data_IF_316730900350
#
_entry.id   IF_316730900350
#
_cell.length_a   1.000
_cell.length_b   1.000
_cell.length_c   1.000
_cell.angle_alpha   90.00
_cell.angle_beta   90.00
_cell.angle_gamma   90.00
#
_symmetry.space_group_name_H-M   'P 1'
#
loop_
_entity.id
_entity.type
_entity.pdbx_description
1 polymer ?
#
# COMPACT_ATOMS: atom_id res chain seq x y z
N UNK A 1 52.12 -11.21 -8.85
CA UNK A 1 51.52 -10.38 -9.60
C UNK A 1 50.32 -11.71 -10.37
N UNK A 2 50.55 -12.79 -10.48
CA UNK A 2 49.27 -13.86 -11.51
C UNK A 2 48.45 -14.42 -10.70
N UNK A 3 48.58 -14.29 -8.92
CA UNK A 3 48.06 -14.98 -7.97
C UNK A 3 46.71 -13.76 -7.57
N UNK A 4 47.11 -12.34 -7.38
CA UNK A 4 46.44 -11.04 -7.46
C UNK A 4 45.02 -11.12 -8.57
N UNK A 5 45.68 -11.59 -9.91
CA UNK A 5 44.64 -11.57 -11.13
C UNK A 5 43.95 -12.25 -10.59
N UNK A 6 44.79 -13.66 -10.59
CA UNK A 6 43.22 -14.83 -10.24
C UNK A 6 42.46 -14.39 -8.95
N UNK A 7 42.62 -13.93 -7.99
CA UNK A 7 41.37 -13.31 -7.27
C UNK A 7 40.79 -12.28 -7.49
N UNK A 8 41.39 -11.42 -8.33
CA UNK A 8 40.46 -10.09 -9.07
C UNK A 8 39.34 -10.87 -9.66
N UNK A 9 39.97 -11.50 -10.51
CA UNK A 9 39.00 -12.26 -11.56
C UNK A 9 37.89 -13.48 -10.92
N UNK A 10 38.22 -14.16 -9.96
CA UNK A 10 37.10 -14.70 -8.81
C UNK A 10 36.54 -14.03 -8.57
N UNK A 11 36.57 -12.75 -7.17
CA UNK A 11 35.94 -11.56 -7.39
C UNK A 11 34.72 -10.98 -8.33
N UNK A 12 35.25 -10.89 -9.19
CA UNK A 12 34.45 -10.47 -10.69
C UNK A 12 33.60 -11.55 -10.70
N UNK A 13 33.38 -12.79 -10.67
CA UNK A 13 33.15 -13.56 -11.39
C UNK A 13 31.79 -13.86 -10.29
N UNK A 14 31.92 -13.70 -8.79
CA UNK A 14 31.45 -14.19 -7.49
C UNK A 14 30.42 -12.77 -7.71
N UNK A 15 29.93 -11.61 -8.01
CA UNK A 15 29.70 -10.40 -7.95
C UNK A 15 28.37 -10.84 -8.85
N UNK A 16 28.72 -11.85 -10.32
CA UNK A 16 27.76 -11.71 -11.38
C UNK A 16 27.02 -12.96 -10.58
N UNK A 17 26.81 -13.66 -9.85
CA UNK A 17 26.11 -14.45 -9.12
C UNK A 17 25.00 -13.58 -8.08
N UNK A 18 24.96 -12.51 -7.59
CA UNK A 18 23.75 -11.64 -7.10
C UNK A 18 23.22 -11.00 -8.50
N UNK A 19 22.81 -11.33 -9.14
CA UNK A 19 21.81 -10.56 -10.10
C UNK A 19 20.38 -10.27 -9.68
N UNK A 20 20.25 -8.89 -9.45
CA UNK A 20 18.64 -8.57 -8.86
C UNK A 20 17.59 -9.00 -10.18
N UNK A 21 16.34 -9.78 -9.33
CA UNK A 21 15.49 -9.80 -9.85
C UNK A 21 15.13 -8.19 -11.19
N UNK A 22 15.51 -8.54 -12.21
CA UNK A 22 15.38 -7.26 -13.73
C UNK A 22 13.69 -7.47 -13.74
N UNK A 23 13.09 -6.66 -12.94
CA UNK A 23 11.45 -6.02 -13.75
C UNK A 23 11.38 -5.47 -14.51
N UNK A 24 11.03 -6.31 -15.96
CA UNK A 24 10.82 -5.42 -16.92
C UNK A 24 9.59 -4.99 -17.49
N UNK A 25 8.68 -4.97 -16.15
CA UNK A 25 7.62 -3.83 -15.89
C UNK A 25 7.87 -2.48 -15.75
N UNK A 26 6.84 -1.16 -15.93
CA UNK A 26 6.57 0.00 -15.74
C UNK A 26 5.46 -0.18 -14.55
N UNK A 27 6.00 -0.39 -13.63
CA UNK A 27 4.67 -0.59 -12.73
C UNK A 27 4.27 1.26 -12.47
N UNK A 28 2.36 1.00 -12.22
CA UNK A 28 1.78 2.50 -11.86
C UNK A 28 0.70 2.38 -11.70
N UNK A 29 0.01 3.35 -11.04
CA UNK A 29 -1.21 3.48 -10.60
C UNK A 29 -1.65 4.17 -11.48
N UNK A 30 -3.14 3.79 -12.22
CA UNK A 30 -3.93 4.30 -13.08
C UNK A 30 -4.87 5.22 -12.44
N UNK A 31 -4.57 6.27 -12.61
CA UNK A 31 -5.62 7.84 -12.24
C UNK A 31 -5.10 7.46 -10.69
N UNK A 32 -6.41 8.36 -10.05
CA UNK A 32 -6.38 8.11 -8.43
C UNK A 32 -7.34 6.99 -7.45
N UNK A 33 -7.40 6.11 -6.99
CA UNK A 33 -7.66 4.93 -6.30
C UNK A 33 -8.81 5.66 -5.51
N UNK A 34 -9.92 5.14 -6.00
CA UNK A 34 -11.34 5.74 -5.30
C UNK A 34 -11.34 5.56 -4.18
N UNK A 35 -11.88 6.40 -3.39
CA UNK A 35 -11.80 5.86 -1.70
C UNK A 35 -13.05 6.09 -1.21
N UNK A 36 -14.04 5.35 -0.78
CA UNK A 36 -14.93 5.13 -0.14
C UNK A 36 -15.60 5.15 1.36
N UNK A 37 -16.00 5.58 1.90
CA UNK A 37 -16.20 5.74 3.56
C UNK A 37 -17.43 5.03 3.48
N UNK A 38 -17.79 3.84 4.82
CA UNK A 38 -18.80 3.56 5.03
C UNK A 38 -18.93 3.41 6.51
N UNK A 39 -19.85 3.57 7.43
CA UNK A 39 -19.69 4.10 8.71
C UNK A 39 -17.91 3.85 9.25
N UNK A 40 -18.00 2.66 9.57
CA UNK A 40 -16.40 2.27 10.48
C UNK A 40 -15.31 1.97 9.55
N UNK A 41 -16.24 1.59 7.99
CA UNK A 41 -15.05 0.86 7.13
C UNK A 41 -14.92 1.84 6.04
N UNK A 42 -13.20 1.80 5.38
CA UNK A 42 -12.89 2.58 4.11
C UNK A 42 -12.42 0.92 3.19
N UNK A 43 -13.31 1.36 2.06
CA UNK A 43 -13.02 0.66 0.84
C UNK A 43 -12.39 1.48 0.02
N UNK A 44 -10.83 0.68 -0.46
CA UNK A 44 -10.29 1.61 -1.75
C UNK A 44 -10.13 0.14 -2.90
N UNK A 45 -10.41 1.34 -4.20
CA UNK A 45 -10.69 -0.03 -5.29
C UNK A 45 -9.63 1.62 -6.34
N UNK A 46 -9.21 0.44 -7.47
CA UNK A 46 -7.94 0.57 -8.15
C UNK A 46 -7.51 -0.11 -9.35
N UNK A 47 -6.21 0.47 -9.75
CA UNK A 47 -5.83 -0.23 -11.20
C UNK A 47 -3.88 0.03 -11.24
N UNK A 48 -3.45 -1.11 -11.43
CA UNK A 48 -2.02 -1.09 -11.05
C UNK A 48 -1.76 -1.53 -12.63
N UNK A 49 -0.99 -0.87 -13.52
CA UNK A 49 -0.23 -1.44 -14.46
C UNK A 49 0.92 -0.99 -15.15
N UNK A 50 1.32 -1.88 -16.15
CA UNK A 50 2.82 -1.99 -16.36
C UNK A 50 3.34 -3.23 -16.01
N UNK A 51 2.58 -4.45 -15.47
CA UNK A 51 3.06 -5.20 -14.67
C UNK A 51 3.85 -6.39 -15.15
N UNK A 52 4.19 -6.13 -16.61
CA UNK A 52 5.12 -6.86 -17.44
C UNK A 52 3.84 -8.21 -17.23
N UNK A 53 5.08 -9.55 -17.05
CA UNK A 53 4.65 -10.56 -17.18
C UNK A 53 4.11 -11.42 -15.84
N UNK A 54 3.82 -10.53 -14.60
CA UNK A 54 3.59 -10.77 -13.04
C UNK A 54 1.92 -11.93 -13.02
N UNK A 55 2.15 -12.58 -12.33
CA UNK A 55 1.22 -13.50 -12.13
C UNK A 55 0.57 -12.77 -10.84
N UNK A 56 0.93 -12.36 -10.25
CA UNK A 56 0.09 -11.64 -9.24
C UNK A 56 0.75 -10.23 -8.33
N UNK A 57 -0.08 -9.22 -7.50
CA UNK A 57 0.26 -8.11 -6.81
C UNK A 57 0.22 -8.39 -5.60
N UNK A 58 0.92 -7.70 -4.75
CA UNK A 58 0.45 -7.71 -3.17
C UNK A 58 0.05 -6.24 -3.33
N UNK A 59 -1.10 -5.52 -2.71
CA UNK A 59 -1.58 -4.09 -2.69
C UNK A 59 -2.09 -4.32 -1.12
N UNK A 60 -1.52 -3.39 -0.10
CA UNK A 60 -2.24 -2.83 0.72
C UNK A 60 -2.82 -1.32 1.09
N UNK A 61 -3.78 -1.37 1.73
CA UNK A 61 -4.33 -0.18 2.01
C UNK A 61 -4.05 0.28 3.35
N UNK A 62 -3.61 1.29 3.84
CA UNK A 62 -3.47 1.97 4.96
C UNK A 62 -3.63 3.01 5.58
N UNK A 63 -4.76 3.86 6.39
CA UNK A 63 -4.83 4.88 7.19
C UNK A 63 -5.15 5.14 8.57
N UNK A 64 -5.22 6.39 8.35
CA UNK A 64 -5.28 6.58 10.39
C UNK A 64 -6.78 6.65 10.40
N UNK A 65 -7.63 6.19 11.33
CA UNK A 65 -8.87 6.39 11.56
C UNK A 65 -8.95 6.67 13.12
N UNK A 66 -9.73 8.03 13.08
CA UNK A 66 -9.83 8.44 14.64
C UNK A 66 -11.72 8.87 14.33
N UNK A 67 -12.39 8.92 15.67
CA UNK A 67 -13.39 9.39 16.43
C UNK A 67 -13.50 10.92 16.77
N UNK A 68 -14.30 11.85 15.86
CA UNK A 68 -14.07 12.93 16.01
C UNK A 68 -15.53 13.49 16.58
N UNK A 69 -15.84 14.38 17.53
CA UNK A 69 -16.61 14.86 18.14
C UNK A 69 -17.41 16.03 17.27
N UNK A 70 -18.77 15.96 17.73
CA UNK A 70 -19.26 17.28 17.02
C UNK A 70 -18.67 18.70 16.57
N UNK A 71 -18.05 18.89 17.87
CA UNK A 71 -17.60 20.36 17.96
C UNK A 71 -15.94 20.50 16.96
N UNK A 72 -15.80 19.13 16.15
CA UNK A 72 -14.36 18.95 15.95
C UNK A 72 -13.46 18.93 16.02
N UNK A 73 -13.45 18.65 17.30
CA UNK A 73 -12.52 18.49 18.58
C UNK A 73 -11.74 17.12 18.62
N UNK A 74 -10.49 16.97 17.74
CA UNK A 74 -10.03 15.40 17.05
C UNK A 74 -9.60 15.16 19.01
N UNK A 75 -9.50 13.87 19.37
CA UNK A 75 -9.63 13.08 20.31
C UNK A 75 -7.65 13.28 20.62
N UNK A 76 -7.26 13.44 21.68
CA UNK A 76 -5.97 12.81 21.84
C UNK A 76 -5.82 11.96 21.89
N UNK A 77 -4.45 11.58 21.21
CA UNK A 77 -3.29 10.35 20.70
C UNK A 77 -4.32 8.81 20.91
N UNK A 78 -4.85 8.59 22.37
CA UNK A 78 -5.10 7.42 22.31
C UNK A 78 -6.65 7.06 21.72
N UNK A 79 -7.07 7.65 21.23
CA UNK A 79 -8.58 7.57 20.18
C UNK A 79 -7.91 7.04 18.46
N UNK A 80 -6.78 7.13 18.48
CA UNK A 80 -6.44 6.95 16.36
C UNK A 80 -5.64 5.95 16.30
N UNK A 81 -6.48 5.01 15.74
CA UNK A 81 -5.76 3.97 14.91
C UNK A 81 -5.45 4.03 13.92
N UNK A 82 -4.35 3.59 13.69
CA UNK A 82 -3.39 2.67 12.61
C UNK A 82 -4.55 1.60 11.73
N UNK A 83 -4.99 1.81 10.67
CA UNK A 83 -5.52 0.68 10.26
C UNK A 83 -5.21 0.14 8.64
N UNK A 84 -4.66 -1.50 8.68
CA UNK A 84 -4.27 -1.37 7.45
C UNK A 84 -5.04 -2.76 7.01
N UNK A 85 -5.25 -2.73 5.83
CA UNK A 85 -5.81 -3.83 5.12
C UNK A 85 -4.91 -4.32 4.12
N UNK A 86 -4.48 -5.80 3.80
CA UNK A 86 -3.88 -6.13 2.94
C UNK A 86 -4.49 -7.80 1.80
N UNK A 87 -4.47 -7.38 0.54
CA UNK A 87 -4.78 -8.18 -0.46
C UNK A 87 -4.37 -8.95 -1.63
N UNK A 88 -4.19 -9.76 -2.33
CA UNK A 88 -3.37 -10.20 -3.64
C UNK A 88 -4.40 -10.47 -4.68
N UNK A 89 -3.77 -9.30 -5.74
CA UNK A 89 -4.68 -9.44 -6.76
C UNK A 89 -4.19 -10.14 -8.35
N UNK A 90 -4.90 -11.07 -9.14
CA UNK A 90 -3.83 -11.41 -10.10
C UNK A 90 -3.95 -10.47 -11.23
N UNK A 91 -2.80 -10.38 -12.27
CA UNK A 91 -2.08 -9.79 -13.14
C UNK A 91 -3.16 -10.55 -14.45
N UNK A 92 -3.57 -9.86 -15.06
CA UNK A 92 -4.07 -10.05 -16.63
C UNK A 92 -3.76 -8.73 -17.44
N UNK A 93 -3.13 -9.36 -18.51
CA UNK A 93 -2.46 -8.15 -19.31
C UNK A 93 -1.60 -6.91 -18.86
N UNK A 94 -0.82 -7.79 -17.91
CA UNK A 94 0.12 -6.87 -17.07
C UNK A 94 -0.48 -5.54 -16.85
N UNK A 95 -1.77 -5.78 -15.75
CA UNK A 95 -2.80 -4.68 -14.98
C UNK A 95 -3.16 -5.93 -14.26
N UNK A 96 -3.30 -5.00 -12.81
CA UNK A 96 -3.95 -5.70 -11.80
C UNK A 96 -5.39 -4.40 -11.59
N UNK A 97 -6.87 -5.01 -11.08
CA UNK A 97 -7.44 -4.08 -10.62
C UNK A 97 -7.72 -4.99 -8.81
N UNK A 98 -7.46 -3.72 -8.43
CA UNK A 98 -8.12 -3.66 -6.69
C UNK A 98 -9.07 -3.52 -6.27
N UNK A 99 -9.72 -4.26 -5.02
CA UNK A 99 -10.33 -3.47 -4.24
C UNK A 99 -10.42 -4.28 -2.87
N UNK A 100 -10.06 -3.60 -1.61
CA UNK A 100 -9.51 -3.31 -0.37
C UNK A 100 -10.78 -2.50 0.66
N UNK A 101 -10.71 -3.47 1.75
CA UNK A 101 -11.55 -2.98 2.76
C UNK A 101 -11.25 -2.85 3.78
N UNK A 102 -10.74 -2.15 4.82
CA UNK A 102 -10.47 -2.39 6.18
C UNK A 102 -11.30 -1.17 6.84
N UNK A 103 -11.61 -2.30 8.09
CA UNK A 103 -12.87 -1.57 9.05
C UNK A 103 -11.97 -0.91 10.47
N UNK A 104 -12.36 -0.02 11.38
CA UNK A 104 -11.98 0.48 12.38
C UNK A 104 -12.42 0.16 13.38
N UNK A 105 -12.22 -0.23 13.94
CA UNK A 105 -12.96 -0.80 15.61
C UNK A 105 -11.89 0.17 16.99
N UNK A 106 -13.45 1.14 17.43
CA UNK A 106 -13.11 1.86 18.39
C UNK A 106 -13.71 0.84 20.21
N UNK A 107 -12.93 1.15 20.36
CA UNK A 107 -13.52 1.13 22.20
C UNK A 107 -13.22 2.44 23.25
N UNK A 108 -14.52 2.91 23.75
CA UNK A 108 -16.02 2.50 23.55
C UNK A 108 -16.46 2.99 22.08
N UNK A 109 -17.19 2.53 21.30
CA UNK A 109 -17.98 2.56 20.00
C UNK A 109 -18.32 3.95 19.91
N UNK A 110 -17.60 4.07 18.84
CA UNK A 110 -17.34 5.89 17.89
C UNK A 110 -19.29 5.77 17.34
N UNK A 111 -19.88 6.14 18.30
CA UNK A 111 -21.66 6.46 18.31
C UNK A 111 -21.95 7.63 18.03
N UNK A 112 -22.92 8.31 17.67
CA UNK A 112 -23.66 9.61 17.79
C UNK A 112 -23.62 9.87 18.80
N UNK A 113 -22.93 11.50 19.17
CA UNK A 113 -23.10 12.43 18.01
C UNK A 113 -21.34 12.39 17.16
N UNK A 114 -20.66 11.35 17.69
CA UNK A 114 -19.61 11.14 17.25
C UNK A 114 -19.43 10.84 15.72
N UNK A 115 -18.61 10.99 14.75
CA UNK A 115 -18.05 10.30 13.61
C UNK A 115 -16.76 9.86 13.17
N UNK A 116 -16.88 8.86 12.41
CA UNK A 116 -15.62 8.35 12.15
C UNK A 116 -14.83 8.96 10.92
N UNK A 117 -13.78 9.31 11.40
CA UNK A 117 -12.52 10.14 10.55
C UNK A 117 -11.64 9.22 9.63
N UNK A 118 -11.26 9.21 8.51
CA UNK A 118 -9.86 8.39 7.78
C UNK A 118 -9.24 9.60 7.30
N UNK A 119 -7.85 9.96 7.84
CA UNK A 119 -6.44 10.65 7.52
C UNK A 119 -5.28 9.39 7.01
N UNK A 120 -4.73 10.53 6.46
CA UNK A 120 -3.10 9.57 6.11
C UNK A 120 -3.38 8.11 5.06
N UNK A 121 -4.89 8.35 4.20
CA UNK A 121 -4.75 7.43 3.45
C UNK A 121 -3.41 6.68 2.36
N UNK A 122 -3.08 6.27 2.28
CA UNK A 122 -2.51 5.58 1.04
C UNK A 122 -2.41 4.09 0.96
N UNK A 123 -2.17 4.13 -0.80
CA UNK A 123 -2.39 2.52 -1.30
C UNK A 123 -0.93 2.19 -1.68
N UNK A 124 0.09 1.09 -0.73
CA UNK A 124 1.08 0.78 -1.94
C UNK A 124 0.99 -0.30 -2.22
N UNK A 125 1.63 -0.81 -3.50
CA UNK A 125 1.73 -1.79 -4.06
C UNK A 125 3.01 -2.51 -3.72
N UNK A 126 3.15 -3.55 -2.29
CA UNK A 126 4.18 -3.99 -1.73
C UNK A 126 4.79 -4.72 -2.79
N UNK A 127 4.77 -5.54 -3.74
CA UNK A 127 6.02 -6.06 -4.74
C UNK A 127 6.09 -5.38 -5.30
N UNK A 128 5.73 -3.91 -5.58
CA UNK A 128 6.71 -3.11 -6.67
C UNK A 128 7.35 -1.95 -6.00
N UNK A 129 7.28 -1.68 -4.81
CA UNK A 129 7.42 -0.91 -3.71
C UNK A 129 7.11 0.48 -3.97
N UNK A 130 5.50 0.83 -5.14
CA UNK A 130 5.26 2.15 -5.22
C UNK A 130 3.88 2.21 -4.46
N UNK A 131 3.34 3.72 -4.24
CA UNK A 131 2.46 3.77 -3.30
C UNK A 131 1.82 4.85 -3.86
N UNK A 132 0.35 5.42 -3.65
CA UNK A 132 -0.20 6.46 -3.57
C UNK A 132 -0.59 6.88 -2.54
N UNK A 133 -0.52 8.30 -2.25
CA UNK A 133 -1.57 9.01 -1.24
C UNK A 133 -2.86 9.63 -1.73
N UNK A 134 -3.78 9.49 -1.41
CA UNK A 134 -4.80 9.89 -1.44
C UNK A 134 -4.98 11.00 -0.84
N UNK A 135 -5.34 11.76 -0.87
CA UNK A 135 -5.51 13.71 -0.25
C UNK A 135 -6.67 13.38 0.07
N UNK A 136 -7.29 14.29 1.81
CA UNK A 136 -8.40 14.66 1.66
C UNK A 136 -8.59 13.76 3.30
N UNK A 137 -9.88 13.76 3.94
CA UNK A 137 -10.33 13.91 4.87
C UNK A 137 -11.61 12.71 4.71
N UNK A 138 -11.72 11.56 4.78
CA UNK A 138 -12.78 11.02 4.34
C UNK A 138 -13.56 10.08 5.32
#
# INVERSE_FOLDING_TARGET
>A
MRRLVIAAVMAMLASLLFAPAAYAGSPHFVGTTSITRADTSLTATGKIAGLGNEDQVQVQLTATAQCVNPGSNKPQAGNKQSLAAEGTFPVQNGKANFTLTATATFQPSCSPPMTVEFTDVMVTDLTHNISQSIPGTF
#
